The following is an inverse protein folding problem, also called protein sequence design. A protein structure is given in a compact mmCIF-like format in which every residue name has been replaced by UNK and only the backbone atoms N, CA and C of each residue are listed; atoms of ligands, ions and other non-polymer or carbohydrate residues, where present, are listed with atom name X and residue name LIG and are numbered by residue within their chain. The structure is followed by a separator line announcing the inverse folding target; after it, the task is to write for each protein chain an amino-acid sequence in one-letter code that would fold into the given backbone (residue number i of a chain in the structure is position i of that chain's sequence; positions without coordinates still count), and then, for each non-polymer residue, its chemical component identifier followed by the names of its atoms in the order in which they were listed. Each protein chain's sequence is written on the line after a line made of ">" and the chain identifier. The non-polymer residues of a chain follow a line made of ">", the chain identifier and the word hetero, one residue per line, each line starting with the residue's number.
data_IF_183840268375
#
_entry.id   IF_183840268375
#
_cell.length_a   1.000
_cell.length_b   1.000
_cell.length_c   1.000
_cell.angle_alpha   90.00
_cell.angle_beta   90.00
_cell.angle_gamma   90.00
#
_symmetry.space_group_name_H-M   'P 1'
#
loop_
_entity.id
_entity.type
_entity.pdbx_description
1 polymer ?
#
# COMPACT_ATOMS: atom_id res chain seq x y z
N UNK A 1 13.49 26.22 2.87
CA UNK A 1 12.64 26.68 3.97
C UNK A 1 11.55 27.06 3.25
N UNK A 2 11.66 28.68 3.06
CA UNK A 2 10.91 29.99 2.75
C UNK A 2 9.86 29.47 1.40
N UNK A 3 10.31 28.36 0.23
CA UNK A 3 9.66 28.20 -0.62
C UNK A 3 9.14 26.80 -0.71
N UNK A 4 9.60 26.27 0.09
CA UNK A 4 8.32 25.08 0.60
C UNK A 4 7.52 25.31 1.05
N UNK A 5 6.99 25.99 2.24
CA UNK A 5 5.74 26.67 2.81
C UNK A 5 4.79 26.86 2.10
N UNK A 6 5.17 27.35 0.60
CA UNK A 6 4.31 28.58 0.16
C UNK A 6 3.52 27.73 -1.50
N UNK A 7 4.14 26.14 -1.07
CA UNK A 7 3.42 25.12 -1.90
C UNK A 7 2.96 23.86 -1.16
N UNK A 8 3.15 23.79 0.05
CA UNK A 8 2.62 23.11 1.01
C UNK A 8 1.07 23.77 1.47
N UNK A 9 0.86 25.05 1.66
CA UNK A 9 -0.24 26.03 1.72
C UNK A 9 -1.70 25.36 1.14
N UNK A 10 -1.53 25.53 -0.58
CA UNK A 10 -2.34 25.19 -1.12
C UNK A 10 -2.89 23.44 -1.48
N UNK A 11 -2.17 22.70 -1.62
CA UNK A 11 -2.10 21.30 -1.21
C UNK A 11 -2.85 20.84 -0.32
N UNK A 12 -2.41 21.28 0.81
CA UNK A 12 -2.92 21.08 2.40
C UNK A 12 -4.19 21.74 2.31
N UNK A 13 -4.66 22.52 1.51
CA UNK A 13 -6.30 23.14 1.73
C UNK A 13 -6.86 22.77 0.98
N UNK A 14 -6.38 22.10 -0.24
CA UNK A 14 -7.39 21.14 -1.08
C UNK A 14 -7.42 19.32 -0.40
N UNK A 15 -6.83 19.13 0.24
CA UNK A 15 -6.56 17.47 0.90
C UNK A 15 -7.52 17.56 1.86
N UNK A 16 -7.53 18.98 2.87
CA UNK A 16 -8.31 19.41 3.97
C UNK A 16 -9.87 19.21 3.19
N UNK A 17 -10.01 19.93 1.92
CA UNK A 17 -11.43 19.77 1.34
C UNK A 17 -11.70 18.96 1.15
N UNK A 18 -10.97 17.35 0.19
CA UNK A 18 -10.70 16.71 -0.22
C UNK A 18 -11.37 15.44 1.10
N UNK A 19 -10.78 15.44 2.33
CA UNK A 19 -11.37 15.06 3.45
C UNK A 19 -12.83 15.56 3.60
N UNK A 20 -12.76 16.74 3.60
CA UNK A 20 -14.16 16.95 4.52
C UNK A 20 -15.52 16.56 3.71
N UNK A 21 -15.04 16.67 1.96
CA UNK A 21 -15.95 15.69 1.06
C UNK A 21 -16.62 14.58 1.73
N UNK A 22 -14.86 13.58 1.56
CA UNK A 22 -15.16 12.16 1.78
C UNK A 22 -15.53 12.14 3.24
N UNK A 23 -15.78 12.68 4.49
CA UNK A 23 -16.46 12.61 5.61
C UNK A 23 -18.08 12.69 5.66
N UNK A 24 -18.23 13.81 4.61
CA UNK A 24 -20.16 14.20 4.56
C UNK A 24 -20.36 12.91 3.86
N UNK A 25 -19.61 12.33 2.57
CA UNK A 25 -20.24 11.63 1.47
C UNK A 25 -20.65 10.54 2.01
N UNK A 26 -19.38 9.77 3.04
CA UNK A 26 -19.36 8.77 4.32
C UNK A 26 -21.08 8.43 4.96
N UNK A 27 -20.77 9.61 5.70
CA UNK A 27 -22.11 9.83 6.84
C UNK A 27 -23.36 9.61 5.80
N UNK A 28 -23.58 10.25 4.41
CA UNK A 28 -24.90 10.19 3.64
C UNK A 28 -25.11 8.87 3.30
N UNK A 29 -23.59 8.01 3.04
CA UNK A 29 -24.19 6.73 3.06
C UNK A 29 -24.29 6.09 3.72
N UNK A 30 -24.19 6.15 5.37
CA UNK A 30 -24.51 5.38 6.38
C UNK A 30 -25.82 5.38 6.52
N UNK A 31 -26.14 7.00 6.39
CA UNK A 31 -27.47 6.95 6.46
C UNK A 31 -28.55 6.07 6.02
N UNK A 32 -28.02 6.58 4.53
CA UNK A 32 -28.70 5.97 3.32
C UNK A 32 -28.79 4.30 3.28
N UNK A 33 -27.68 3.66 3.68
CA UNK A 33 -27.37 2.12 4.12
C UNK A 33 -28.25 1.75 5.54
N UNK A 34 -28.41 2.74 6.78
CA UNK A 34 -29.42 2.24 7.69
C UNK A 34 -30.87 2.20 7.00
N UNK A 35 -31.43 3.19 6.10
CA UNK A 35 -32.66 3.12 6.09
C UNK A 35 -32.63 2.23 4.87
N UNK A 36 -32.10 1.38 4.11
CA UNK A 36 -32.45 0.47 3.51
C UNK A 36 -32.45 -0.79 3.36
N UNK A 37 -32.27 -1.21 5.22
CA UNK A 37 -32.75 -2.27 6.09
C UNK A 37 -33.00 -3.82 5.20
N UNK A 38 -31.96 -4.18 4.48
CA UNK A 38 -32.32 -5.10 2.76
C UNK A 38 -31.04 -5.64 2.74
N UNK A 39 -30.78 -7.08 3.18
CA UNK A 39 -30.11 -8.24 3.24
C UNK A 39 -29.15 -8.30 4.45
N UNK A 40 -28.46 -8.51 5.39
CA UNK A 40 -27.65 -9.29 5.85
C UNK A 40 -26.43 -8.13 5.45
N UNK A 41 -26.48 -7.35 6.48
CA UNK A 41 -25.43 -6.33 6.41
C UNK A 41 -23.74 -6.95 6.69
N UNK A 42 -23.52 -8.41 6.83
CA UNK A 42 -22.39 -9.01 6.70
C UNK A 42 -21.95 -9.49 5.11
N UNK A 43 -22.84 -9.09 4.55
CA UNK A 43 -22.47 -9.53 2.56
C UNK A 43 -22.15 -8.40 1.95
N UNK A 44 -22.66 -7.36 2.37
CA UNK A 44 -22.04 -5.89 1.82
C UNK A 44 -20.76 -5.78 2.51
N UNK A 45 -20.61 -5.93 3.99
CA UNK A 45 -19.00 -5.38 4.60
C UNK A 45 -18.26 -6.43 3.75
N UNK A 46 -18.25 -7.70 3.30
CA UNK A 46 -17.71 -8.63 2.56
C UNK A 46 -17.27 -7.93 0.93
N UNK A 47 -18.43 -7.28 0.63
CA UNK A 47 -18.01 -6.40 -0.66
C UNK A 47 -17.12 -5.45 -1.02
N UNK A 48 -17.68 -4.87 0.07
CA UNK A 48 -16.62 -3.28 0.59
C UNK A 48 -15.49 -3.84 0.59
N UNK A 49 -14.85 -4.67 1.59
CA UNK A 49 -13.66 -4.87 1.85
C UNK A 49 -12.92 -5.64 0.54
N UNK A 50 -13.97 -6.62 -0.15
CA UNK A 50 -13.32 -6.95 -1.20
C UNK A 50 -12.89 -6.27 -2.40
N UNK A 51 -13.67 -4.94 -2.42
CA UNK A 51 -13.30 -3.52 -3.31
C UNK A 51 -12.07 -3.26 -2.71
N UNK A 52 -11.79 -2.98 -1.53
CA UNK A 52 -10.74 -1.85 -1.05
C UNK A 52 -9.55 -2.67 -1.31
N UNK A 53 -9.54 -4.00 -0.95
CA UNK A 53 -8.40 -4.85 -0.81
C UNK A 53 -7.83 -5.02 -2.54
N UNK A 54 -8.99 -5.18 -3.39
CA UNK A 54 -8.80 -5.28 -4.94
C UNK A 54 -7.78 -3.88 -5.13
N UNK A 55 -8.47 -2.67 -4.99
CA UNK A 55 -7.95 -0.94 -5.67
C UNK A 55 -6.69 -1.14 -4.60
N UNK A 56 -6.30 -2.08 -3.52
CA UNK A 56 -5.00 -1.73 -3.39
C UNK A 56 -4.26 -2.76 -3.82
N UNK A 57 -4.47 -3.49 -4.41
CA UNK A 57 -3.15 -4.37 -5.58
C UNK A 57 -3.42 -3.57 -6.69
N UNK A 58 -4.09 -2.95 -7.24
CA UNK A 58 -4.04 -2.35 -8.58
C UNK A 58 -2.99 -0.85 -8.29
N UNK A 59 -3.15 -0.40 -7.28
CA UNK A 59 -2.05 0.72 -7.13
C UNK A 59 -0.77 0.55 -7.49
N UNK A 60 -0.06 -0.71 -7.25
CA UNK A 60 1.51 -0.76 -7.91
C UNK A 60 1.67 -0.94 -9.56
N UNK A 61 0.07 -0.93 -10.36
CA UNK A 61 0.03 -1.15 -11.33
C UNK A 61 0.03 0.15 -11.78
N UNK A 62 -0.42 1.23 -11.70
CA UNK A 62 -1.32 2.91 -11.82
C UNK A 62 -0.33 3.29 -12.09
N UNK A 63 0.52 3.50 -13.24
CA UNK A 63 1.12 4.87 -13.98
C UNK A 63 0.98 6.12 -13.77
N UNK A 64 0.00 6.51 -13.76
CA UNK A 64 -0.55 7.77 -14.37
C UNK A 64 -1.19 8.93 -12.58
N UNK A 65 -0.55 9.65 -12.05
CA UNK A 65 -0.74 10.64 -11.08
C UNK A 65 -2.42 10.73 -11.15
N UNK A 66 -3.23 10.88 -12.08
CA UNK A 66 -4.37 11.49 -12.46
C UNK A 66 -5.37 9.93 -11.52
N UNK A 67 -5.33 8.78 -12.62
CA UNK A 67 -6.18 7.63 -12.33
C UNK A 67 -5.28 7.38 -10.24
N UNK A 68 -4.14 7.28 -9.76
CA UNK A 68 -4.00 7.24 -8.29
C UNK A 68 -4.70 8.06 -7.68
N UNK A 69 -5.04 9.80 -7.72
CA UNK A 69 -5.78 10.28 -6.88
C UNK A 69 -7.15 10.02 -7.30
N UNK A 70 -8.09 9.80 -8.10
CA UNK A 70 -9.07 9.27 -8.49
C UNK A 70 -9.59 8.10 -7.28
N UNK A 71 -8.62 6.96 -7.55
CA UNK A 71 -8.54 5.54 -6.83
C UNK A 71 -8.56 6.07 -5.49
N UNK A 72 -7.66 6.26 -5.11
CA UNK A 72 -7.19 6.93 -3.40
C UNK A 72 -8.34 7.52 -3.13
N UNK A 73 -9.13 8.95 -3.47
CA UNK A 73 -10.71 9.02 -3.00
C UNK A 73 -11.75 8.34 -3.02
N UNK A 74 -11.78 7.72 -4.23
CA UNK A 74 -12.72 5.83 -3.65
C UNK A 74 -12.62 5.00 -2.93
N UNK A 75 -11.33 4.55 -2.53
CA UNK A 75 -10.57 4.18 -1.27
C UNK A 75 -10.86 4.27 -0.13
N UNK A 76 -11.12 6.29 0.03
CA UNK A 76 -11.21 6.28 0.82
C UNK A 76 -12.22 6.91 1.51
N UNK A 77 -13.52 6.63 0.26
CA UNK A 77 -14.60 6.98 0.55
C UNK A 77 -15.42 5.47 1.07
N UNK A 78 -14.75 4.22 0.43
CA UNK A 78 -15.38 2.94 0.55
C UNK A 78 -14.66 2.63 2.26
N UNK A 79 -13.72 2.95 2.24
CA UNK A 79 -12.75 2.73 3.90
C UNK A 79 -13.68 3.23 4.62
N UNK A 80 -14.18 4.70 4.96
CA UNK A 80 -15.14 5.15 5.68
C UNK A 80 -16.53 4.77 6.13
N UNK A 81 -17.09 4.26 4.68
CA UNK A 81 -18.42 3.76 5.05
C UNK A 81 -17.91 1.99 5.51
N UNK A 82 -17.16 1.58 5.10
CA UNK A 82 -16.47 -0.23 5.60
C UNK A 82 -16.20 0.46 7.76
N UNK A 83 -15.70 1.05 7.61
CA UNK A 83 -15.75 1.29 9.30
C UNK A 83 -16.92 1.48 9.98
N UNK A 84 -17.82 2.44 9.54
CA UNK A 84 -19.60 3.10 9.83
C UNK A 84 -19.81 1.92 9.91
N UNK A 85 -20.17 0.69 9.08
CA UNK A 85 -20.98 -0.65 8.89
C UNK A 85 -20.10 -1.09 10.13
N UNK A 86 -18.90 -1.46 10.36
CA UNK A 86 -18.49 -2.16 11.12
C UNK A 86 -18.55 -1.81 12.75
N UNK A 87 -18.72 -0.50 13.26
CA UNK A 87 -19.21 -0.62 14.09
C UNK A 87 -20.68 -0.77 14.51
N UNK A 88 -21.47 -0.65 13.11
CA UNK A 88 -23.00 -1.05 13.52
C UNK A 88 -23.08 -2.37 13.92
N UNK A 89 -22.34 -3.19 13.20
CA UNK A 89 -22.21 -4.47 12.86
C UNK A 89 -21.87 -5.16 14.23
N UNK A 90 -20.95 -4.64 14.76
CA UNK A 90 -20.68 -4.75 16.29
C UNK A 90 -21.16 -4.50 17.14
N UNK A 91 -21.73 -3.07 17.65
CA UNK A 91 -23.41 -3.21 18.38
C UNK A 91 -24.55 -4.19 18.02
N UNK A 92 -24.64 -4.80 17.22
CA UNK A 92 -25.80 -5.55 16.72
C UNK A 92 -25.66 -6.68 17.13
N UNK A 93 -24.16 -7.21 16.71
CA UNK A 93 -23.83 -8.77 17.71
C UNK A 93 -23.30 -8.62 18.96
N UNK A 94 -22.78 -7.83 19.61
CA UNK A 94 -22.58 -7.77 20.86
C UNK A 94 -22.95 -7.02 21.64
N UNK A 95 -23.99 -6.68 21.06
CA UNK A 95 -25.07 -6.10 22.07
C UNK A 95 -24.34 -4.51 23.21
N UNK A 96 -25.57 -3.37 23.30
CA UNK A 96 -24.86 -2.32 24.28
C UNK A 96 -24.28 -2.70 25.19
N UNK A 97 -24.76 -3.92 25.97
CA UNK A 97 -23.59 -3.97 27.07
C UNK A 97 -22.47 -3.85 27.01
N UNK A 98 -21.70 -4.66 26.07
CA UNK A 98 -20.04 -4.76 26.13
C UNK A 98 -19.01 -4.27 25.10
N UNK A 99 -20.43 -3.21 24.12
CA UNK A 99 -19.43 -2.79 22.82
C UNK A 99 -18.50 -1.96 23.29
N UNK A 100 -18.12 -1.25 24.42
CA UNK A 100 -17.00 -0.40 24.26
C UNK A 100 -15.65 -1.09 25.02
N UNK A 101 -16.06 -2.22 25.56
CA UNK A 101 -15.17 -3.32 25.38
C UNK A 101 -14.12 -4.23 24.29
N UNK A 102 -15.53 -4.31 23.42
CA UNK A 102 -15.28 -5.00 22.17
C UNK A 102 -14.46 -4.33 21.24
N UNK A 103 -15.24 -2.74 20.98
CA UNK A 103 -14.56 -1.95 20.44
C UNK A 103 -12.65 -1.20 20.61
N UNK A 104 -12.60 -1.51 21.65
CA UNK A 104 -11.38 -1.24 22.65
C UNK A 104 -10.44 -2.67 22.40
N UNK A 105 -10.88 -3.80 22.17
CA UNK A 105 -10.19 -4.69 21.88
C UNK A 105 -9.43 -4.52 20.17
N UNK A 106 -11.02 -4.20 19.33
CA UNK A 106 -11.07 -4.26 18.08
C UNK A 106 -9.93 -2.95 17.67
N UNK A 107 -9.79 -2.02 18.30
CA UNK A 107 -8.52 -0.98 18.20
C UNK A 107 -7.50 -1.18 18.39
N UNK A 108 -7.31 -1.92 19.74
CA UNK A 108 -5.92 -2.92 19.64
C UNK A 108 -5.32 -3.62 18.80
N UNK A 109 -5.82 -4.75 18.20
CA UNK A 109 -5.95 -5.53 16.69
C UNK A 109 -5.44 -4.74 15.70
N UNK A 110 -6.46 -3.31 15.72
CA UNK A 110 -6.34 -2.43 14.50
C UNK A 110 -4.57 -1.62 14.57
N UNK A 111 -4.64 -1.29 15.99
CA UNK A 111 -3.26 -0.52 15.99
C UNK A 111 -1.65 -1.82 16.27
N UNK A 112 -2.15 -2.73 16.23
CA UNK A 112 -0.93 -3.57 15.98
C UNK A 112 -0.77 -4.17 14.67
N UNK A 113 -1.71 -4.09 14.15
CA UNK A 113 -1.33 -4.25 12.54
C UNK A 113 -0.41 -2.66 11.86
N UNK A 114 -1.22 -1.60 12.39
CA UNK A 114 -0.76 -0.03 12.32
C UNK A 114 0.80 -0.18 12.52
N UNK A 115 1.03 -0.77 13.54
CA UNK A 115 2.56 -0.95 14.14
C UNK A 115 3.61 -2.12 13.19
N UNK A 116 2.48 -3.15 12.76
CA UNK A 116 3.56 -3.95 12.13
C UNK A 116 3.91 -3.11 10.34
N UNK A 117 2.78 -2.78 9.82
CA UNK A 117 2.79 -1.38 8.83
C UNK A 117 4.42 -1.25 8.34
N UNK A 118 4.90 -0.24 8.91
CA UNK A 118 6.63 0.18 8.62
C UNK A 118 7.66 -0.55 8.74
N UNK A 119 7.73 -1.76 9.89
CA UNK A 119 8.57 -2.90 10.01
C UNK A 119 8.15 -3.87 8.60
N UNK A 120 7.07 -4.00 8.26
CA UNK A 120 7.05 -5.03 7.32
C UNK A 120 7.21 -4.49 5.75
N UNK A 121 6.83 -2.61 6.09
CA UNK A 121 6.97 -2.61 4.95
C UNK A 121 8.29 -2.37 4.43
N UNK A 122 9.57 -2.12 5.35
CA UNK A 122 11.24 -2.15 5.52
C UNK A 122 11.07 -3.37 5.34
N UNK A 123 11.05 -4.46 5.56
CA UNK A 123 11.37 -5.87 5.30
C UNK A 123 11.04 -6.16 3.99
N UNK A 124 9.91 -5.55 3.21
CA UNK A 124 9.26 -5.94 1.88
C UNK A 124 9.95 -5.31 1.22
N UNK A 125 10.31 -3.76 1.21
CA UNK A 125 11.43 -3.48 0.20
C UNK A 125 13.08 -3.50 0.73
N UNK A 126 13.28 -3.57 1.40
CA UNK A 126 14.17 -4.47 1.78
C UNK A 126 14.86 -5.76 1.39
N UNK A 127 13.74 -7.08 1.28
CA UNK A 127 13.99 -8.06 0.85
C UNK A 127 13.46 -8.13 -1.13
N UNK A 128 13.11 -7.34 -1.60
CA UNK A 128 13.01 -6.74 -2.81
C UNK A 128 14.71 -6.46 -3.56
N UNK A 129 14.79 -5.04 -2.67
CA UNK A 129 16.01 -4.74 -2.41
C UNK A 129 17.35 -5.43 -3.11
N UNK A 130 17.06 -6.82 -1.54
CA UNK A 130 18.20 -7.58 -1.93
C UNK A 130 17.92 -8.77 -2.87
N UNK A 131 17.02 -9.06 -3.46
CA UNK A 131 16.10 -9.69 -4.83
C UNK A 131 17.16 -9.15 -5.96
N UNK A 132 17.01 -8.29 -6.13
CA UNK A 132 17.84 -6.86 -7.19
C UNK A 132 19.00 -7.30 -7.15
N UNK A 133 19.50 -6.50 -5.69
CA UNK A 133 20.88 -6.94 -5.57
C UNK A 133 21.55 -8.23 -5.65
N UNK A 134 21.27 -9.48 -5.50
CA UNK A 134 21.91 -10.49 -5.62
C UNK A 134 21.53 -11.16 -7.16
N UNK A 135 20.79 -10.54 -7.95
CA UNK A 135 20.41 -10.76 -9.34
C UNK A 135 21.12 -9.77 -10.11
N UNK A 136 21.82 -8.64 -9.51
CA UNK A 136 22.87 -7.80 -9.91
C UNK A 136 24.38 -8.02 -9.57
N UNK A 137 24.41 -8.55 -8.47
CA UNK A 137 25.30 -9.43 -8.52
C UNK A 137 25.62 -10.93 -8.96
N UNK A 138 24.55 -11.35 -9.38
CA UNK A 138 24.75 -12.88 -10.39
C UNK A 138 24.97 -12.58 -11.94
N UNK A 139 24.40 -11.12 -12.25
CA UNK A 139 25.09 -10.35 -13.76
C UNK A 139 26.54 -10.45 -13.90
N UNK A 140 26.88 -9.33 -12.20
CA UNK A 140 28.09 -8.83 -12.25
C UNK A 140 29.29 -10.07 -12.62
N UNK A 141 29.33 -11.14 -11.35
CA UNK A 141 29.96 -12.08 -12.14
C UNK A 141 30.02 -12.63 -13.30
N UNK A 142 28.69 -13.07 -13.68
CA UNK A 142 28.47 -13.54 -15.34
C UNK A 142 29.60 -12.32 -15.85
N UNK A 143 29.73 -11.33 -16.20
CA UNK A 143 30.39 -10.22 -16.53
C UNK A 143 31.91 -10.55 -16.56
N UNK A 144 32.41 -10.67 -14.88
CA UNK A 144 33.68 -11.02 -14.47
C UNK A 144 34.49 -12.27 -15.06
N UNK A 145 33.19 -12.98 -15.10
CA UNK A 145 33.63 -14.48 -16.23
C UNK A 145 34.29 -14.58 -17.23
N UNK A 146 32.94 -13.87 -18.19
CA UNK A 146 33.32 -13.68 -19.62
C UNK A 146 34.23 -12.47 -20.07
N UNK A 147 34.85 -11.83 -18.91
CA UNK A 147 36.02 -10.94 -18.91
C UNK A 147 37.27 -11.78 -18.80
N UNK A 148 37.23 -12.80 -18.11
CA UNK A 148 38.21 -13.29 -17.54
C UNK A 148 38.96 -14.25 -18.85
N UNK A 149 37.57 -15.03 -19.96
CA UNK A 149 37.82 -16.03 -20.73
C UNK A 149 38.30 -15.17 -21.97
N UNK A 150 37.90 -13.91 -22.35
CA UNK A 150 38.60 -12.99 -23.26
C UNK A 150 39.93 -12.57 -22.97
N UNK A 151 40.01 -12.50 -21.46
CA UNK A 151 41.51 -12.11 -21.43
C UNK A 151 42.48 -13.61 -21.55
N UNK A 152 42.14 -14.79 -20.90
CA UNK A 152 43.00 -16.03 -20.72
C UNK A 152 43.38 -16.15 -22.41
N UNK A 153 42.34 -15.97 -23.56
CA UNK A 153 42.43 -16.41 -24.93
C UNK A 153 43.42 -14.92 -25.75
N UNK A 154 43.39 -14.17 -25.02
CA UNK A 154 44.21 -13.06 -25.43
C UNK A 154 46.10 -12.87 -24.99
N UNK A 155 46.09 -13.93 -23.95
CA UNK A 155 47.21 -13.92 -23.08
C UNK A 155 48.07 -14.82 -23.82
N UNK A 156 47.89 -16.30 -25.01
CA UNK A 156 48.65 -16.80 -26.10
C UNK A 156 48.82 -16.80 -27.17
N UNK A 157 48.99 -15.82 -28.20
CA UNK A 157 50.48 -15.65 -28.99
C UNK A 157 51.76 -15.12 -28.87
N UNK A 158 52.02 -15.03 -27.97
CA UNK A 158 53.36 -13.60 -27.80
C UNK A 158 54.44 -14.26 -27.04
N UNK A 159 54.12 -15.73 -26.68
CA UNK A 159 55.15 -16.61 -26.05
C UNK A 159 56.43 -17.46 -26.58
N UNK A 160 56.66 -16.93 -27.97
CA UNK A 160 57.17 -17.31 -28.96
C UNK A 160 58.51 -16.48 -29.59
N UNK A 161 58.79 -15.08 -28.67
CA UNK A 161 60.21 -14.75 -28.97
C UNK A 161 61.34 -14.15 -28.40
N UNK A 162 62.23 -14.59 -27.34
CA UNK A 162 63.14 -14.53 -26.99
C UNK A 162 63.90 -15.90 -26.88
N UNK A 163 64.52 -16.39 -27.30
CA UNK A 163 66.01 -17.21 -27.04
C UNK A 163 66.86 -16.87 -28.31
N UNK A 164 67.29 -15.44 -28.23
CA UNK A 164 68.66 -15.64 -29.63
C UNK A 164 69.48 -14.11 -29.18
#
# INVERSE_FOLDING_TARGET
>A
TRHENIFIFPVTVFTNIGALTILISSRLLCGWYANLHLTKTIHLLTMTITLISTSLMLLPLANNYLSLAIFTGFYGFFFGTTVAVHITVLAEVVGMSDFDSALGLFMLIRSIGGFLGPPLAGKFILSGARFLFLLAQECLDKQANNENIYLEQAADPYFHRKSS
#
